data_IF_508964341171
#
_entry.id   IF_508964341171
#
_cell.length_a   1.000
_cell.length_b   1.000
_cell.length_c   1.000
_cell.angle_alpha   90.00
_cell.angle_beta   90.00
_cell.angle_gamma   90.00
#
_symmetry.space_group_name_H-M   'P 1'
#
loop_
_entity.id
_entity.type
_entity.pdbx_description
1 polymer ?
#
# COMPACT_ATOMS: atom_id res chain seq x y z
N UNK A 1 -20.26 -6.84 -12.51
CA UNK A 1 -19.09 -7.02 -12.94
C UNK A 1 -17.98 -5.89 -12.12
N UNK A 2 -17.76 -6.60 -10.90
CA UNK A 2 -17.59 -6.60 -9.99
C UNK A 2 -16.13 -7.09 -9.50
N UNK A 3 -15.35 -7.81 -9.72
CA UNK A 3 -14.12 -8.05 -9.49
C UNK A 3 -13.46 -7.17 -9.84
N UNK A 4 -13.20 -5.98 -9.55
CA UNK A 4 -12.04 -5.43 -10.08
C UNK A 4 -11.83 -3.95 -8.93
N UNK A 5 -13.00 -4.02 -7.46
CA UNK A 5 -12.37 -3.44 -6.38
C UNK A 5 -12.08 -4.40 -5.39
N UNK A 6 -12.22 -5.92 -5.82
CA UNK A 6 -11.79 -6.77 -4.15
C UNK A 6 -9.74 -6.93 -4.20
N UNK A 7 -9.47 -6.21 -5.58
CA UNK A 7 -8.31 -6.36 -5.55
C UNK A 7 -7.10 -5.13 -4.46
N UNK A 8 -8.07 -4.01 -4.07
CA UNK A 8 -7.89 -3.18 -3.19
C UNK A 8 -7.80 -3.65 -2.09
N UNK A 9 -8.78 -4.18 -1.89
CA UNK A 9 -8.88 -4.67 -0.43
C UNK A 9 -7.55 -5.66 -0.05
N UNK A 10 -6.92 -6.27 -1.22
CA UNK A 10 -6.15 -6.94 -0.64
C UNK A 10 -4.70 -6.45 -1.04
N UNK A 11 -4.80 -5.17 -1.10
CA UNK A 11 -3.54 -5.04 -1.47
C UNK A 11 -2.97 -3.60 -0.28
N UNK A 12 -3.79 -3.45 0.24
CA UNK A 12 -4.11 -2.12 1.25
C UNK A 12 -4.16 -2.95 2.65
N UNK A 13 -4.10 -1.91 4.00
CA UNK A 13 -4.56 -2.07 5.30
C UNK A 13 -6.51 -1.50 4.92
N UNK A 14 -7.47 -2.20 5.92
CA UNK A 14 -8.76 -1.55 5.86
C UNK A 14 -9.16 -0.11 6.05
N UNK A 15 -7.96 0.47 6.91
CA UNK A 15 -8.30 1.93 7.54
C UNK A 15 -7.56 2.64 6.40
N UNK A 16 -7.00 2.63 5.20
CA UNK A 16 -6.05 3.02 4.04
C UNK A 16 -6.90 2.99 2.96
N UNK A 17 -8.46 2.36 3.05
CA UNK A 17 -8.86 1.98 1.67
C UNK A 17 -9.16 3.01 1.23
N UNK A 18 -9.62 3.98 1.63
CA UNK A 18 -10.16 5.72 1.07
C UNK A 18 -9.60 6.24 0.35
N UNK A 19 -8.15 6.30 1.30
CA UNK A 19 -6.30 6.61 0.35
C UNK A 19 -6.15 6.28 -0.45
N UNK A 20 -5.90 5.16 -0.50
CA UNK A 20 -5.52 4.03 -1.59
C UNK A 20 -6.82 4.06 -2.76
N UNK A 21 -7.97 4.24 -2.78
CA UNK A 21 -8.69 4.72 -3.89
C UNK A 21 -8.41 5.67 -4.65
N UNK A 22 -7.99 6.78 -3.58
CA UNK A 22 -7.89 8.26 -4.50
C UNK A 22 -6.99 8.58 -5.21
N UNK A 23 -5.79 7.10 -4.53
CA UNK A 23 -4.34 7.31 -5.35
C UNK A 23 -4.89 6.43 -6.58
N UNK A 24 -5.54 5.80 -6.63
CA UNK A 24 -5.69 4.83 -7.46
C UNK A 24 -6.68 5.78 -8.93
N UNK A 25 -7.53 6.25 -8.36
CA UNK A 25 -8.72 7.49 -9.53
C UNK A 25 -7.22 8.34 -9.61
N UNK A 26 -6.28 8.92 -9.00
CA UNK A 26 -5.26 9.49 -9.31
C UNK A 26 -4.72 9.45 -10.31
N UNK A 27 -4.28 7.92 -10.17
CA UNK A 27 -3.10 7.73 -11.20
C UNK A 27 -3.70 7.56 -12.95
N UNK A 28 -5.14 6.82 -12.90
CA UNK A 28 -6.09 6.64 -13.94
C UNK A 28 -6.18 7.74 -14.24
N UNK A 29 -6.33 8.80 -14.33
CA UNK A 29 -6.87 10.10 -14.39
C UNK A 29 -5.20 11.05 -15.21
N UNK A 30 -4.15 10.75 -14.37
CA UNK A 30 -3.19 10.99 -15.07
C UNK A 30 -2.35 10.34 -16.13
N UNK A 31 -2.90 9.26 -16.08
CA UNK A 31 -2.13 8.25 -17.43
C UNK A 31 -3.44 9.00 -18.74
N UNK A 32 -4.51 9.06 -18.30
CA UNK A 32 -5.33 9.71 -19.23
C UNK A 32 -5.22 10.98 -19.18
N UNK A 33 -4.54 11.76 -18.85
CA UNK A 33 -4.57 13.55 -19.47
C UNK A 33 -2.98 13.00 -19.71
N UNK A 34 -1.92 12.03 -19.64
CA UNK A 34 -0.83 12.16 -20.60
C UNK A 34 -1.11 11.65 -22.38
N UNK A 35 -2.01 11.08 -22.40
CA UNK A 35 -2.73 10.46 -23.27
C UNK A 35 -3.01 11.45 -24.43
N UNK A 36 -3.59 12.73 -23.62
CA UNK A 36 -4.42 13.76 -24.09
C UNK A 36 -3.76 15.23 -23.88
N UNK A 37 -2.28 14.91 -23.52
CA UNK A 37 -1.77 16.24 -23.83
C UNK A 37 -1.62 16.92 -24.62
N UNK A 38 -1.73 18.17 -25.09
CA UNK A 38 -1.25 19.03 -26.41
C UNK A 38 0.17 19.24 -26.19
N UNK A 39 0.49 19.29 -25.34
CA UNK A 39 2.56 19.55 -25.07
C UNK A 39 3.25 18.26 -24.45
N UNK A 40 4.27 18.25 -24.35
CA UNK A 40 5.37 17.76 -23.84
C UNK A 40 5.45 18.27 -22.44
N UNK A 41 5.26 19.30 -22.10
CA UNK A 41 5.42 20.05 -20.72
C UNK A 41 4.24 19.66 -19.95
N UNK A 42 2.67 19.72 -20.71
CA UNK A 42 2.12 18.96 -20.28
C UNK A 42 1.97 17.55 -19.96
N UNK A 43 2.25 16.36 -20.62
CA UNK A 43 2.58 15.13 -20.46
C UNK A 43 3.63 14.98 -19.08
N UNK A 44 4.73 15.76 -19.37
CA UNK A 44 5.98 15.66 -17.70
C UNK A 44 5.23 15.68 -16.71
N UNK A 45 3.84 17.00 -16.65
CA UNK A 45 3.45 17.28 -15.81
C UNK A 45 2.66 16.68 -14.80
N UNK A 46 1.92 15.72 -15.62
CA UNK A 46 0.79 14.08 -15.70
C UNK A 46 1.92 13.28 -15.30
N UNK A 47 3.03 13.20 -15.97
CA UNK A 47 4.35 12.05 -15.10
C UNK A 47 4.87 12.59 -13.83
N UNK A 48 4.77 13.12 -13.19
CA UNK A 48 5.28 13.92 -11.83
C UNK A 48 4.28 13.39 -10.98
N UNK A 49 3.01 14.10 -11.56
CA UNK A 49 1.98 13.97 -10.78
C UNK A 49 1.37 12.12 -10.33
N UNK A 50 1.85 10.97 -11.65
CA UNK A 50 1.69 10.05 -11.34
C UNK A 50 2.88 9.15 -10.42
N UNK A 51 4.05 9.63 -11.01
CA UNK A 51 5.01 9.08 -10.06
C UNK A 51 4.51 9.11 -8.54
N UNK A 52 3.93 10.79 -7.84
CA UNK A 52 3.83 10.73 -6.62
C UNK A 52 2.53 10.07 -6.22
N UNK A 53 1.59 9.66 -6.74
CA UNK A 53 0.14 8.78 -6.62
C UNK A 53 0.95 7.17 -6.16
N UNK A 54 1.90 6.90 -7.39
CA UNK A 54 2.70 5.50 -6.86
C UNK A 54 3.51 5.38 -5.89
N UNK A 55 4.27 6.35 -5.39
CA UNK A 55 5.05 6.37 -4.31
C UNK A 55 4.36 6.56 -2.99
N UNK A 56 3.01 7.29 -3.22
CA UNK A 56 2.19 7.36 -1.72
C UNK A 56 1.71 6.09 -1.76
N UNK A 57 0.90 5.08 -2.82
CA UNK A 57 0.12 4.09 -3.02
C UNK A 57 1.54 2.75 -2.28
N UNK A 58 2.59 2.81 -2.90
CA UNK A 58 3.92 1.81 -2.57
C UNK A 58 3.73 1.75 -0.80
N UNK A 59 3.64 3.11 -0.26
CA UNK A 59 3.97 3.18 1.05
C UNK A 59 2.69 2.39 1.79
N UNK A 60 1.58 2.74 1.70
CA UNK A 60 0.36 1.63 1.63
C UNK A 60 0.66 0.29 1.67
N UNK A 61 1.25 -0.13 0.48
CA UNK A 61 1.57 -1.82 0.43
C UNK A 61 2.54 -2.15 1.63
N UNK A 62 3.71 -0.97 1.21
CA UNK A 62 5.08 -1.63 2.46
C UNK A 62 4.03 -1.67 4.10
N UNK A 63 3.75 -0.67 4.29
CA UNK A 63 2.93 -0.82 5.59
C UNK A 63 1.83 -2.11 6.03
N UNK A 64 1.12 -2.30 5.10
CA UNK A 64 0.29 -3.76 4.90
C UNK A 64 1.23 -4.72 5.17
N UNK A 65 2.45 -5.01 4.55
CA UNK A 65 2.93 -5.95 4.82
C UNK A 65 3.89 -5.98 5.63
N UNK A 66 4.08 -5.00 6.45
CA UNK A 66 5.07 -4.88 7.53
C UNK A 66 4.28 -5.43 9.04
N UNK A 67 2.63 -4.83 8.43
CA UNK A 67 1.56 -5.44 9.83
C UNK A 67 1.18 -6.82 9.21
N UNK A 68 0.93 -7.44 8.35
CA UNK A 68 0.54 -8.68 8.38
C UNK A 68 2.34 -9.73 9.31
N UNK A 69 3.49 -8.89 8.52
CA UNK A 69 4.89 -9.87 9.24
C UNK A 69 4.52 -9.79 10.91
N UNK A 70 4.41 -8.47 11.11
CA UNK A 70 4.47 -8.38 13.26
C UNK A 70 3.26 -9.32 13.42
N UNK A 71 1.90 -9.45 12.52
CA UNK A 71 0.79 -10.01 13.19
C UNK A 71 1.27 -11.81 12.99
N UNK A 72 1.92 -12.20 12.11
CA UNK A 72 2.49 -13.36 12.00
C UNK A 72 3.36 -13.76 13.33
N UNK A 73 4.50 -13.21 13.58
CA UNK A 73 5.26 -12.95 14.85
C UNK A 73 5.16 -13.11 16.19
N UNK A 74 3.48 -12.26 16.19
CA UNK A 74 2.47 -12.17 17.17
C UNK A 74 2.32 -14.12 17.45
N UNK A 75 1.35 -14.56 16.54
CA UNK A 75 0.60 -16.00 16.31
C UNK A 75 1.92 -16.83 16.97
N UNK A 76 3.29 -16.49 16.67
CA UNK A 76 4.48 -17.50 17.08
C UNK A 76 4.48 -17.37 18.40
N UNK A 77 4.78 -15.85 18.57
CA UNK A 77 4.72 -15.99 20.46
C UNK A 77 3.85 -16.23 21.50
N UNK A 78 2.44 -15.81 20.78
CA UNK A 78 1.38 -16.26 21.68
C UNK A 78 1.16 -18.19 21.50
N UNK A 79 1.99 -18.88 21.10
CA UNK A 79 2.32 -19.96 20.93
C UNK A 79 2.91 -20.63 22.08
N UNK A 80 4.52 -20.39 21.80
CA UNK A 80 5.10 -20.01 22.56
C UNK A 80 5.22 -20.06 23.66
N UNK A 81 4.33 -18.58 24.34
CA UNK A 81 3.75 -18.06 25.60
C UNK A 81 2.84 -19.21 26.04
N UNK A 82 2.30 -19.78 25.11
CA UNK A 82 1.33 -20.98 25.38
C UNK A 82 1.79 -22.20 26.12
N UNK A 83 2.90 -22.83 25.63
CA UNK A 83 4.24 -23.49 26.06
C UNK A 83 5.10 -23.54 27.43
N UNK A 84 4.36 -22.20 27.94
CA UNK A 84 5.28 -21.72 28.86
C UNK A 84 6.68 -21.23 28.58
N UNK A 85 7.07 -21.05 27.27
CA UNK A 85 8.24 -20.42 26.41
C UNK A 85 8.27 -19.08 26.77
N UNK A 86 9.27 -18.28 27.35
CA UNK A 86 9.46 -16.63 27.65
C UNK A 86 9.92 -16.09 26.45
N UNK A 87 8.39 -15.72 25.26
CA UNK A 87 9.32 -14.92 24.28
C UNK A 87 8.40 -13.80 24.17
N UNK A 88 8.90 -12.71 23.37
CA UNK A 88 8.96 -11.13 23.75
C UNK A 88 9.53 -11.32 21.83
N UNK A 89 8.84 -10.10 21.40
CA UNK A 89 9.09 -9.66 19.62
C UNK A 89 9.75 -8.72 20.38
N UNK A 90 11.39 -8.67 20.07
CA UNK A 90 12.62 -7.71 20.29
C UNK A 90 13.05 -6.99 19.04
N UNK A 91 12.70 -5.48 18.75
CA UNK A 91 13.43 -4.88 17.35
C UNK A 91 14.76 -4.56 17.92
N UNK A 92 15.39 -4.73 16.91
CA UNK A 92 16.75 -4.71 17.09
C UNK A 92 16.90 -2.85 16.18
N UNK A 93 17.49 -2.42 17.68
CA UNK A 93 17.47 -1.09 16.82
C UNK A 93 18.52 -0.69 15.61
N UNK A 94 18.43 0.13 15.04
CA UNK A 94 19.01 0.50 13.90
C UNK A 94 20.30 1.34 14.92
#
# INVERSE_FOLDING_TARGET
MNDKYDCLHDLVLPGDFSFADKLHNCMVACVHNMFHAESIEESNRWEEELERCMKEFKMLRDTKEEHETSMSYRVVIKDLRARRVNALLVTRGK
#
